data_IF_844386444912
#
_entry.id   IF_844386444912
#
_cell.length_a   1.000
_cell.length_b   1.000
_cell.length_c   1.000
_cell.angle_alpha   90.00
_cell.angle_beta   90.00
_cell.angle_gamma   90.00
#
_symmetry.space_group_name_H-M   'P 1'
#
loop_
_entity.id
_entity.type
_entity.pdbx_description
1 polymer ?
#
# COMPACT_ATOMS: atom_id res chain seq x y z
N UNK A 1 -4.03 8.15 18.08
CA UNK A 1 -2.95 6.99 16.73
C UNK A 1 -1.58 7.53 16.85
N UNK A 2 -0.71 5.76 17.21
CA UNK A 2 0.55 6.13 17.12
C UNK A 2 1.36 5.54 16.16
N UNK A 3 2.72 5.88 15.97
CA UNK A 3 2.79 5.05 14.27
C UNK A 3 4.05 4.42 15.04
N UNK A 4 4.41 2.79 14.91
CA UNK A 4 4.68 2.12 15.40
C UNK A 4 5.98 1.27 14.34
N UNK A 5 7.33 1.25 14.67
CA UNK A 5 8.06 0.14 13.81
C UNK A 5 7.73 -1.09 14.49
N UNK A 6 7.31 -1.99 13.46
CA UNK A 6 7.02 -3.49 13.56
C UNK A 6 7.70 -4.19 13.78
N UNK A 7 8.06 -5.19 14.98
CA UNK A 7 9.13 -6.38 15.24
C UNK A 7 9.14 -7.29 14.24
N UNK A 8 9.83 -7.93 13.78
CA UNK A 8 9.53 -9.00 12.61
C UNK A 8 9.42 -10.39 13.04
N UNK A 9 10.65 -10.25 14.37
CA UNK A 9 9.87 -11.64 15.23
C UNK A 9 8.54 -11.70 16.27
N UNK A 10 7.51 -10.29 15.92
CA UNK A 10 6.46 -10.77 16.36
C UNK A 10 5.41 -10.91 15.92
N UNK A 11 5.81 -10.20 14.26
CA UNK A 11 4.78 -10.19 13.34
C UNK A 11 4.99 -11.18 11.92
N UNK A 12 5.73 -11.64 11.80
CA UNK A 12 6.69 -12.81 10.83
C UNK A 12 5.71 -14.05 10.96
N UNK A 13 4.75 -13.84 9.61
CA UNK A 13 4.06 -15.34 9.53
C UNK A 13 2.58 -15.21 9.62
N UNK A 14 2.08 -14.10 10.65
CA UNK A 14 0.69 -13.49 10.83
C UNK A 14 0.24 -13.34 9.40
N UNK A 15 -1.07 -13.82 9.47
CA UNK A 15 -2.13 -13.71 8.48
C UNK A 15 -2.97 -12.06 8.93
N UNK A 16 -3.03 -11.49 7.62
CA UNK A 16 -3.83 -10.23 7.39
C UNK A 16 -4.71 -10.38 6.47
N UNK A 17 -6.43 -10.09 6.40
CA UNK A 17 -7.16 -9.97 5.41
C UNK A 17 -7.41 -8.55 4.78
N UNK A 18 -6.79 -7.99 3.74
CA UNK A 18 -7.01 -6.95 3.18
C UNK A 18 -8.42 -6.69 2.08
N UNK A 19 -9.26 -5.66 2.56
CA UNK A 19 -10.28 -5.25 1.99
C UNK A 19 -10.91 -4.15 1.48
N UNK A 20 -11.33 -4.01 0.24
CA UNK A 20 -11.58 -3.01 -0.21
C UNK A 20 -12.84 -2.73 -0.92
N UNK A 21 -13.34 -1.72 -1.18
CA UNK A 21 -14.80 -1.47 -2.22
C UNK A 21 -14.52 -0.80 -3.12
N UNK A 22 -14.67 -1.11 -4.71
CA UNK A 22 -14.45 -0.46 -5.66
C UNK A 22 -15.64 -0.36 -6.55
N UNK A 23 -16.00 1.17 -7.33
CA UNK A 23 -16.60 1.30 -8.00
C UNK A 23 -16.51 1.47 -9.71
N UNK A 24 -14.99 0.99 -9.72
CA UNK A 24 -14.83 0.92 -11.12
C UNK A 24 -13.40 0.44 -11.49
N UNK A 25 -12.67 0.48 -12.47
CA UNK A 25 -11.67 0.42 -12.60
C UNK A 25 -10.69 1.04 -13.63
N UNK A 26 -9.35 1.44 -13.72
CA UNK A 26 -8.76 2.25 -15.09
C UNK A 26 -8.23 0.76 -15.90
N UNK A 27 -8.61 0.96 -17.20
CA UNK A 27 -8.03 0.23 -18.60
C UNK A 27 -7.43 0.50 -19.26
N UNK A 28 -6.59 -0.26 -19.99
CA UNK A 28 -5.67 0.57 -20.71
C UNK A 28 -6.16 0.36 -21.95
N UNK A 29 -6.49 1.47 -22.91
CA UNK A 29 -6.97 1.13 -24.12
C UNK A 29 -5.93 1.70 -25.38
N UNK A 30 -5.82 0.76 -26.44
CA UNK A 30 -4.84 0.78 -26.81
C UNK A 30 -5.17 1.77 -28.28
N UNK A 31 -4.56 2.89 -28.89
CA UNK A 31 -5.26 4.07 -29.50
C UNK A 31 -4.07 3.96 -31.13
N UNK A 32 -4.22 4.60 -32.18
CA UNK A 32 -3.72 4.80 -32.89
C UNK A 32 -1.86 5.44 -32.69
N UNK A 33 -1.06 4.66 -32.14
CA UNK A 33 0.11 5.51 -32.00
C UNK A 33 0.13 5.32 -30.58
N UNK A 34 -0.09 4.95 -29.58
CA UNK A 34 -0.06 5.07 -28.18
C UNK A 34 -1.15 3.71 -27.19
N UNK A 35 -1.32 4.38 -26.09
CA UNK A 35 -2.44 4.08 -25.33
C UNK A 35 -3.20 4.83 -24.74
N UNK A 36 -4.86 5.24 -24.30
CA UNK A 36 -5.35 5.45 -23.44
C UNK A 36 -5.42 4.88 -22.20
N UNK A 37 -5.42 5.51 -20.52
CA UNK A 37 -6.14 5.34 -19.85
C UNK A 37 -7.86 5.32 -19.84
N UNK A 38 -8.49 4.84 -19.08
CA UNK A 38 -9.72 5.13 -18.92
C UNK A 38 -10.45 4.61 -18.06
N UNK A 39 -11.16 4.98 -17.04
CA UNK A 39 -12.28 4.52 -16.25
C UNK A 39 -13.14 4.13 -16.36
N UNK A 40 -13.57 2.88 -16.01
CA UNK A 40 -14.41 1.70 -16.73
C UNK A 40 -15.12 1.65 -14.99
N UNK A 41 -16.60 1.98 -14.79
CA UNK A 41 -17.50 1.92 -13.52
C UNK A 41 -18.20 0.23 -13.76
N UNK A 42 -17.88 -0.26 -12.89
CA UNK A 42 -18.94 -1.73 -12.64
C UNK A 42 -20.58 -0.75 -12.54
N UNK A 43 -21.47 -2.06 -12.88
CA UNK A 43 -23.09 -2.07 -12.49
C UNK A 43 -23.25 -1.84 -11.18
N UNK A 44 -22.54 -2.08 -9.72
CA UNK A 44 -22.60 -2.04 -8.76
C UNK A 44 -21.42 -2.10 -8.03
N UNK A 45 -21.38 -1.39 -6.53
CA UNK A 45 -19.72 -1.52 -6.08
C UNK A 45 -19.88 -3.08 -6.00
N UNK A 46 -18.37 -3.18 -5.92
CA UNK A 46 -17.63 -4.49 -5.85
C UNK A 46 -16.83 -4.89 -4.51
N UNK A 47 -16.80 -5.52 -3.58
CA UNK A 47 -15.86 -6.14 -2.28
C UNK A 47 -14.71 -6.79 -3.06
N UNK A 48 -13.76 -6.37 -3.16
CA UNK A 48 -12.48 -7.48 -3.22
C UNK A 48 -11.74 -7.51 -2.05
N UNK A 49 -11.33 -8.94 -1.51
CA UNK A 49 -10.37 -8.93 -0.45
C UNK A 49 -9.11 -9.91 -0.97
N UNK A 50 -7.93 -10.19 -0.20
CA UNK A 50 -6.99 -10.74 -0.62
C UNK A 50 -6.35 -10.89 1.29
N UNK A 51 -5.75 -12.17 0.72
CA UNK A 51 -5.17 -12.83 2.17
C UNK A 51 -3.49 -12.84 2.19
N UNK A 52 -2.58 -12.30 2.74
CA UNK A 52 -1.05 -12.34 2.74
C UNK A 52 -0.58 -12.41 4.30
N UNK A 53 0.60 -12.20 4.55
CA UNK A 53 1.19 -12.16 5.80
C UNK A 53 2.50 -11.30 5.88
N UNK A 54 2.28 -11.04 7.32
CA UNK A 54 3.29 -10.34 7.63
C UNK A 54 4.82 -10.33 7.34
N UNK A 55 5.33 -9.33 7.04
CA UNK A 55 7.12 -9.81 6.62
C UNK A 55 7.32 -11.70 5.52
N UNK A 56 6.32 -10.73 4.73
CA UNK A 56 6.50 -12.09 3.28
C UNK A 56 7.83 -12.20 3.00
N UNK A 57 8.43 -14.01 3.00
CA UNK A 57 9.86 -14.28 2.25
C UNK A 57 10.15 -13.53 0.98
N UNK A 58 9.58 -13.06 0.31
CA UNK A 58 9.69 -12.72 -1.25
C UNK A 58 11.01 -11.46 -1.43
N UNK A 59 10.95 -10.76 -0.29
CA UNK A 59 11.80 -9.43 -0.21
C UNK A 59 12.83 -9.62 1.07
N UNK A 60 14.37 -9.27 0.97
CA UNK A 60 14.93 -9.05 2.07
C UNK A 60 14.92 -7.70 2.80
N UNK A 61 15.00 -8.03 4.04
CA UNK A 61 15.40 -6.37 5.10
C UNK A 61 13.61 -5.86 4.55
N UNK A 62 13.13 -6.41 5.09
CA UNK A 62 11.26 -5.55 5.01
C UNK A 62 11.00 -4.45 6.37
N UNK A 63 10.84 -4.15 6.67
CA UNK A 63 10.53 -2.79 7.17
C UNK A 63 8.97 -2.58 7.10
N UNK A 64 8.59 -2.42 8.48
CA UNK A 64 7.10 -2.20 8.53
C UNK A 64 6.46 -1.38 9.69
N UNK A 65 5.84 -0.15 9.32
CA UNK A 65 5.51 0.17 10.53
C UNK A 65 3.68 -0.46 10.77
N UNK A 66 2.79 -0.06 12.28
CA UNK A 66 1.88 -0.03 12.13
C UNK A 66 1.41 1.24 12.91
N UNK A 67 -0.15 1.69 12.63
CA UNK A 67 -0.44 2.75 13.17
C UNK A 67 -1.24 1.97 14.47
N UNK A 68 -1.38 2.54 15.39
CA UNK A 68 -2.09 1.85 16.59
C UNK A 68 -2.57 3.01 17.44
N UNK A 69 -4.29 2.62 18.04
CA UNK A 69 -4.98 3.18 18.93
C UNK A 69 -5.57 1.92 19.74
N UNK A 70 -5.31 2.90 20.98
CA UNK A 70 -5.73 2.28 22.11
C UNK A 70 -5.22 0.47 22.42
N UNK A 71 -3.92 0.58 21.74
CA UNK A 71 -3.20 -0.64 21.62
C UNK A 71 -3.91 -2.00 20.19
N UNK A 72 -4.58 -1.39 19.82
CA UNK A 72 -5.45 -1.89 18.60
C UNK A 72 -4.66 -1.79 17.35
N UNK A 73 -4.25 -2.81 16.58
CA UNK A 73 -3.30 -2.56 15.37
C UNK A 73 -4.65 -1.90 14.04
N UNK A 74 -4.76 -1.26 13.46
CA UNK A 74 -5.47 -0.15 12.63
C UNK A 74 -5.22 -0.62 10.95
N UNK A 75 -3.93 -0.44 10.68
CA UNK A 75 -3.22 -0.63 9.56
C UNK A 75 -1.81 -0.40 9.78
N UNK A 76 -1.46 -0.80 8.60
CA UNK A 76 0.40 -1.68 8.46
C UNK A 76 1.15 -1.16 6.97
N UNK A 77 2.34 -0.59 6.72
CA UNK A 77 2.40 -0.44 5.75
C UNK A 77 4.32 -1.46 5.81
N UNK A 78 4.34 -1.87 4.54
CA UNK A 78 5.39 -2.27 4.85
C UNK A 78 6.45 -1.84 2.99
N UNK A 79 7.78 -2.35 3.16
CA UNK A 79 8.55 -2.36 2.20
C UNK A 79 10.10 -2.90 2.52
N UNK A 80 10.64 -2.74 1.63
CA UNK A 80 12.17 -3.06 1.47
C UNK A 80 13.25 -2.59 -0.06
N UNK A 81 14.58 -2.04 0.70
CA UNK A 81 15.39 -1.85 -0.50
C UNK A 81 15.77 -3.15 -1.24
N UNK A 82 15.47 -2.47 -2.36
CA UNK A 82 16.02 -3.52 -3.89
C UNK A 82 17.36 -2.48 -4.09
N UNK A 83 18.30 -3.60 -3.63
CA UNK A 83 19.90 -2.98 -3.94
C UNK A 83 20.62 -3.04 -5.12
N UNK A 84 20.13 -3.87 -6.13
CA UNK A 84 20.55 -4.36 -7.04
C UNK A 84 20.39 -2.85 -8.27
N UNK A 85 19.43 -2.09 -7.95
CA UNK A 85 19.07 -0.90 -8.97
C UNK A 85 18.83 0.58 -7.92
N UNK A 86 18.76 0.15 -6.72
CA UNK A 86 18.86 1.16 -5.49
C UNK A 86 17.60 2.28 -5.57
N UNK A 87 16.51 1.44 -5.62
CA UNK A 87 15.33 1.47 -5.24
C UNK A 87 14.48 0.98 -4.03
N UNK A 88 13.96 1.78 -3.86
CA UNK A 88 12.98 1.30 -2.65
C UNK A 88 11.14 0.67 -3.08
N UNK A 89 11.44 -0.47 -2.32
CA UNK A 89 9.92 -1.32 -3.00
C UNK A 89 8.52 -1.25 -1.77
N UNK A 90 7.89 -0.73 -1.90
CA UNK A 90 6.48 -0.55 -0.83
C UNK A 90 5.49 -1.39 -1.21
N UNK A 91 5.68 -2.88 -0.53
CA UNK A 91 5.43 -4.02 -0.56
C UNK A 91 3.21 -4.27 -0.39
N UNK A 92 3.10 -3.57 1.19
CA UNK A 92 1.96 -3.72 1.18
C UNK A 92 1.73 -2.57 1.86
N UNK A 93 0.50 -1.83 1.82
CA UNK A 93 -0.42 -0.76 2.37
C UNK A 93 -1.96 -0.89 2.68
N UNK A 94 -1.96 -1.62 4.32
CA UNK A 94 -3.84 -1.72 4.66
C UNK A 94 -4.25 -0.85 5.75
N UNK A 95 -5.53 -0.49 5.61
CA UNK A 95 -6.09 0.07 6.59
C UNK A 95 -7.25 -1.25 7.01
N UNK A 96 -7.15 -1.43 8.24
CA UNK A 96 -8.21 -3.00 8.07
C UNK A 96 -9.32 -2.79 8.63
N UNK A 97 -9.86 -1.47 8.89
CA UNK A 97 -11.24 -1.13 8.66
C UNK A 97 -11.99 -0.28 8.01
N UNK A 98 -12.45 -0.42 7.41
CA UNK A 98 -13.67 0.73 6.53
C UNK A 98 -13.64 2.14 7.78
N UNK A 99 -14.25 1.83 8.56
CA UNK A 99 -14.88 2.76 9.49
C UNK A 99 -13.54 3.57 10.11
N UNK A 100 -12.18 3.04 9.69
CA UNK A 100 -10.86 4.04 10.16
C UNK A 100 -10.73 4.11 8.77
N UNK A 101 -11.00 4.59 8.08
CA UNK A 101 -10.53 4.62 6.46
C UNK A 101 -10.91 5.95 6.58
N UNK A 102 -10.15 7.21 5.66
CA UNK A 102 -10.06 9.00 5.39
C UNK A 102 -9.80 9.32 7.14
N UNK A 103 -9.29 8.23 8.04
CA UNK A 103 -8.72 9.40 9.10
C UNK A 103 -7.36 9.53 9.39
N UNK A 104 -6.59 9.86 8.17
CA UNK A 104 -5.37 10.53 8.05
C UNK A 104 -4.25 9.14 8.34
N UNK A 105 -4.77 8.03 8.79
CA UNK A 105 -4.20 6.53 9.04
C UNK A 105 -3.29 6.31 7.88
N UNK A 106 -3.75 6.07 6.29
CA UNK A 106 -2.89 5.82 5.30
C UNK A 106 -1.90 6.33 5.10
N UNK A 107 -2.32 8.40 5.03
CA UNK A 107 -1.37 9.36 4.93
C UNK A 107 -0.17 8.88 6.29
N UNK A 108 -0.72 8.74 6.91
CA UNK A 108 0.49 8.57 8.40
C UNK A 108 1.61 7.20 8.19
N UNK A 109 0.99 6.33 7.50
CA UNK A 109 1.72 5.18 7.05
C UNK A 109 2.57 5.58 6.14
N UNK A 110 1.88 6.36 4.63
CA UNK A 110 3.07 6.33 3.83
C UNK A 110 3.91 7.22 4.25
N UNK A 111 3.29 8.57 5.18
CA UNK A 111 4.58 9.06 5.33
C UNK A 111 5.53 8.31 6.37
N UNK A 112 5.49 7.92 7.01
CA UNK A 112 6.59 6.50 7.58
C UNK A 112 7.75 5.73 6.95
N UNK A 113 6.77 5.04 5.62
CA UNK A 113 7.45 4.54 5.14
C UNK A 113 8.94 5.23 3.81
N UNK A 114 7.33 6.49 3.79
CA UNK A 114 8.98 7.26 2.77
C UNK A 114 9.79 8.10 3.49
N UNK A 115 9.82 8.03 4.62
CA UNK A 115 10.85 8.51 5.16
C UNK A 115 11.96 7.42 5.37
N UNK A 116 11.46 6.43 5.96
CA UNK A 116 12.53 5.07 6.06
C UNK A 116 13.18 4.93 4.77
N UNK A 117 13.05 4.77 3.45
CA UNK A 117 13.13 4.99 1.98
C UNK A 117 13.95 6.11 1.74
N UNK A 118 13.91 7.46 2.04
CA UNK A 118 14.66 8.46 2.35
C UNK A 118 15.92 8.04 2.98
N UNK A 119 15.82 7.71 4.13
CA UNK A 119 17.18 7.64 5.08
C UNK A 119 17.72 6.21 4.60
N UNK A 120 17.19 5.18 3.61
CA UNK A 120 18.06 4.19 3.16
C UNK A 120 18.43 4.81 1.97
N UNK A 121 18.70 5.95 1.38
CA UNK A 121 19.58 6.52 0.17
C UNK A 121 19.00 5.82 -1.13
N UNK A 122 17.80 5.55 -0.73
CA UNK A 122 16.92 4.66 -2.04
C UNK A 122 16.54 6.47 -3.14
N UNK A 123 16.77 5.93 -4.65
CA UNK A 123 17.01 6.74 -5.20
C UNK A 123 15.33 6.97 -5.74
N UNK A 124 14.53 6.11 -5.49
CA UNK A 124 13.46 6.11 -6.16
C UNK A 124 12.50 5.34 -5.24
N UNK A 125 11.15 5.22 -4.78
CA UNK A 125 10.23 4.09 -4.57
C UNK A 125 9.39 3.76 -5.40
N UNK A 126 9.13 2.73 -5.27
CA UNK A 126 7.78 1.60 -6.64
C UNK A 126 7.42 1.01 -5.63
N UNK A 127 5.80 0.80 -6.45
CA UNK A 127 4.94 0.23 -5.86
C UNK A 127 4.32 -0.36 -6.74
N UNK A 128 2.92 -1.37 -6.51
CA UNK A 128 2.10 -1.86 -7.72
C UNK A 128 0.63 -1.62 -6.60
N UNK A 129 0.10 -1.05 -7.11
CA UNK A 129 -1.91 -1.52 -7.08
C UNK A 129 -2.20 -1.86 -8.11
N UNK A 130 -3.75 -3.04 -7.84
CA UNK A 130 -4.51 -3.42 -8.91
C UNK A 130 -5.16 -2.15 -9.78
N UNK A 131 -5.62 -2.32 -10.98
CA UNK A 131 -6.93 -1.34 -11.69
C UNK A 131 -7.63 -0.68 -11.03
N UNK A 132 -8.53 -1.92 -10.44
CA UNK A 132 -9.69 -2.09 -9.70
C UNK A 132 -9.55 -0.89 -8.13
N UNK A 133 -8.33 -0.98 -7.58
CA UNK A 133 -8.63 -0.30 -6.59
C UNK A 133 -8.20 1.20 -6.37
N UNK A 134 -9.63 2.16 -6.83
CA UNK A 134 -9.37 3.28 -6.95
C UNK A 134 -9.25 4.22 -6.12
N UNK A 135 -9.21 4.00 -4.81
CA UNK A 135 -9.08 4.26 -3.43
C UNK A 135 -7.54 4.47 -3.25
N UNK A 136 -6.80 3.58 -3.41
CA UNK A 136 -5.47 3.21 -3.45
C UNK A 136 -5.30 4.23 -4.68
N UNK A 137 -5.20 4.21 -5.75
CA UNK A 137 -4.88 5.24 -6.49
C UNK A 137 -4.98 6.43 -6.82
N UNK A 138 -6.03 7.07 -5.86
CA UNK A 138 -5.90 7.99 -5.53
C UNK A 138 -5.42 8.36 -4.37
N UNK A 139 -5.11 8.24 -3.76
CA UNK A 139 -4.46 8.15 -2.23
C UNK A 139 -3.10 8.22 -2.44
N UNK A 140 -2.53 7.12 -3.47
CA UNK A 140 -1.14 7.48 -3.79
C UNK A 140 -1.02 8.50 -4.83
N UNK A 141 -1.89 9.46 -5.62
CA UNK A 141 -1.33 10.02 -6.27
C UNK A 141 -1.10 11.78 -5.93
N UNK A 142 -2.27 11.70 -4.21
CA UNK A 142 -2.15 12.75 -3.36
C UNK A 142 -0.60 12.94 -2.62
N UNK A 143 0.21 11.99 -2.47
CA UNK A 143 1.29 11.80 -1.99
C UNK A 143 2.75 12.12 -2.71
N UNK A 144 1.93 12.35 -4.44
CA UNK A 144 3.34 12.95 -5.16
C UNK A 144 4.26 11.95 -6.22
N UNK A 145 3.09 10.69 -5.79
CA UNK A 145 3.81 9.64 -6.95
C UNK A 145 2.97 10.00 -8.47
N UNK A 146 4.16 9.58 -9.79
CA UNK A 146 3.73 9.33 -11.01
C UNK A 146 3.44 8.54 -11.90
#
# INVERSE_FOLDING_TARGET
MEIVKLNPKKYAGQKFTARYITNGYYDIVRTTGGFDIEYKRFDSPVERSFDDTFFGEWLDNLVAYGAFENGKLLGFVEGAPEGWNNRYRLSNICVFDCANRHCGIGSALMNAILCEAKESGARMIVLETQTCNENAILSIAKTGFS
#
